data_IF_963130811929
#
_entry.id   IF_963130811929
#
_cell.length_a   1.000
_cell.length_b   1.000
_cell.length_c   1.000
_cell.angle_alpha   90.00
_cell.angle_beta   90.00
_cell.angle_gamma   90.00
#
_symmetry.space_group_name_H-M   'P 1'
#
loop_
_entity.id
_entity.type
_entity.pdbx_description
1 polymer ?
#
# COMPACT_ATOMS: atom_id res chain seq x y z
N UNK A 1 36.94 -8.88 -56.71
CA UNK A 1 37.22 -7.75 -56.46
C UNK A 1 35.90 -7.68 -56.38
N UNK A 2 35.18 -7.07 -55.07
CA UNK A 2 33.38 -7.05 -54.95
C UNK A 2 33.34 -5.49 -54.97
N UNK A 3 33.12 -5.01 -56.52
CA UNK A 3 32.86 -3.48 -56.65
C UNK A 3 31.29 -3.00 -54.78
N UNK A 4 31.90 -2.36 -54.12
CA UNK A 4 30.89 -2.20 -53.07
C UNK A 4 29.76 -1.40 -53.89
N UNK A 5 28.85 -1.39 -53.45
CA UNK A 5 27.20 -0.73 -53.89
C UNK A 5 27.85 0.83 -53.21
N UNK A 6 27.40 1.98 -54.44
CA UNK A 6 27.52 3.46 -54.42
C UNK A 6 26.75 3.00 -53.31
N UNK A 7 26.90 4.15 -52.01
CA UNK A 7 25.59 4.41 -50.82
C UNK A 7 25.38 5.80 -51.58
N UNK A 8 24.23 5.77 -51.32
CA UNK A 8 23.01 6.87 -51.50
C UNK A 8 22.96 7.39 -50.69
N UNK A 9 23.46 8.80 -51.40
CA UNK A 9 23.69 10.02 -50.59
C UNK A 9 22.05 10.50 -49.98
N UNK A 10 21.56 10.22 -48.59
CA UNK A 10 20.25 11.01 -48.41
C UNK A 10 20.20 12.11 -48.49
N UNK A 11 19.46 12.61 -49.00
CA UNK A 11 18.82 14.16 -49.29
C UNK A 11 17.86 14.46 -48.11
N UNK A 12 17.50 15.91 -47.86
CA UNK A 12 16.51 16.31 -47.13
C UNK A 12 15.10 15.99 -47.71
N UNK A 13 15.13 15.74 -49.18
CA UNK A 13 13.57 15.70 -49.81
C UNK A 13 13.33 13.80 -49.49
N UNK A 14 14.49 13.20 -49.45
CA UNK A 14 14.05 11.87 -48.74
C UNK A 14 12.83 11.77 -47.81
N UNK A 15 12.78 12.50 -46.99
CA UNK A 15 12.54 12.76 -45.89
C UNK A 15 11.03 13.02 -45.94
N UNK A 16 10.30 12.42 -45.19
CA UNK A 16 8.88 12.73 -44.74
C UNK A 16 8.65 14.28 -44.25
N UNK A 17 7.79 15.24 -44.90
CA UNK A 17 7.55 16.57 -44.57
C UNK A 17 8.12 16.97 -43.10
N UNK A 18 6.78 16.50 -42.30
CA UNK A 18 7.33 16.64 -41.07
C UNK A 18 8.23 16.45 -39.92
N UNK A 19 9.02 15.33 -40.29
CA UNK A 19 10.49 14.92 -39.98
C UNK A 19 11.15 15.76 -40.42
N UNK A 20 11.55 16.45 -41.75
CA UNK A 20 12.07 17.27 -41.90
C UNK A 20 12.10 18.48 -41.23
N UNK A 21 10.99 19.28 -41.29
CA UNK A 21 10.54 20.69 -40.59
C UNK A 21 11.48 20.89 -39.01
N UNK A 22 11.16 19.16 -38.31
CA UNK A 22 11.84 18.56 -37.29
C UNK A 22 12.57 18.84 -36.85
N UNK A 23 13.56 18.04 -38.10
CA UNK A 23 15.39 17.75 -38.36
C UNK A 23 15.68 19.22 -38.43
N UNK A 24 15.03 19.72 -39.32
CA UNK A 24 16.11 21.39 -39.80
C UNK A 24 15.67 22.08 -38.64
N UNK A 25 14.86 22.24 -38.02
CA UNK A 25 14.96 22.68 -36.58
C UNK A 25 15.53 22.65 -35.55
N UNK A 26 16.20 21.15 -35.65
CA UNK A 26 16.54 20.56 -34.68
C UNK A 26 18.21 20.66 -34.56
N UNK A 27 18.53 20.94 -35.99
CA UNK A 27 19.99 21.07 -36.72
C UNK A 27 20.27 22.51 -36.49
N UNK A 28 18.96 23.24 -36.28
CA UNK A 28 19.42 24.92 -36.79
C UNK A 28 19.70 25.39 -34.90
N UNK A 29 19.00 24.20 -34.16
CA UNK A 29 18.60 24.90 -32.66
C UNK A 29 20.42 24.27 -32.21
N UNK A 30 20.66 23.64 -32.32
CA UNK A 30 21.98 22.69 -32.53
C UNK A 30 23.56 23.18 -32.83
N UNK A 31 23.42 24.08 -34.20
CA UNK A 31 24.46 24.47 -34.94
C UNK A 31 24.60 23.03 -35.68
N UNK A 32 23.99 22.48 -36.46
CA UNK A 32 24.51 21.54 -36.91
C UNK A 32 24.81 21.39 -38.80
N UNK A 33 25.64 21.74 -39.61
CA UNK A 33 25.50 22.36 -40.82
C UNK A 33 25.51 20.89 -41.50
N UNK A 34 25.70 19.64 -40.90
CA UNK A 34 25.91 18.24 -41.64
C UNK A 34 24.12 17.64 -41.58
N UNK A 35 23.79 17.37 -42.49
CA UNK A 35 22.63 16.49 -42.49
C UNK A 35 22.71 14.95 -42.28
N UNK A 36 24.25 14.40 -42.35
CA UNK A 36 24.44 13.41 -41.54
C UNK A 36 24.49 12.98 -40.13
N UNK A 37 25.66 14.10 -39.80
CA UNK A 37 25.34 14.32 -38.17
C UNK A 37 24.15 15.53 -37.76
N UNK A 38 23.20 15.84 -38.03
CA UNK A 38 21.84 16.09 -38.07
C UNK A 38 20.94 14.50 -37.36
N UNK A 39 21.32 13.79 -38.85
CA UNK A 39 20.58 13.04 -38.53
C UNK A 39 20.77 11.56 -37.60
N UNK A 40 22.11 11.70 -37.41
CA UNK A 40 22.61 10.36 -35.75
C UNK A 40 22.71 11.32 -34.86
N UNK A 41 22.43 12.01 -34.44
CA UNK A 41 22.40 12.77 -33.19
C UNK A 41 20.97 13.14 -33.06
N UNK A 42 19.99 13.53 -34.02
CA UNK A 42 18.79 13.27 -33.66
C UNK A 42 18.07 11.65 -33.31
N UNK A 43 18.75 10.72 -33.78
CA UNK A 43 18.38 9.44 -33.65
C UNK A 43 18.95 9.07 -32.27
N UNK A 44 19.91 9.41 -31.53
CA UNK A 44 20.45 9.12 -30.40
C UNK A 44 19.27 9.74 -29.74
N UNK A 45 19.16 11.21 -30.15
CA UNK A 45 18.60 11.91 -28.76
C UNK A 45 17.00 11.58 -28.62
N UNK A 46 16.54 10.75 -29.51
CA UNK A 46 15.26 10.49 -29.89
C UNK A 46 14.75 9.00 -28.59
N UNK A 47 16.56 7.89 -29.25
CA UNK A 47 16.83 6.70 -28.57
C UNK A 47 16.86 7.09 -27.05
N UNK A 48 17.57 8.20 -26.44
CA UNK A 48 17.48 8.45 -25.42
C UNK A 48 16.32 8.77 -24.37
N UNK A 49 15.41 9.75 -24.85
CA UNK A 49 14.27 10.21 -24.43
C UNK A 49 13.36 8.95 -24.27
N UNK A 50 13.35 7.76 -25.35
CA UNK A 50 12.68 6.85 -25.49
C UNK A 50 13.24 5.56 -23.89
N UNK A 51 13.93 5.88 -23.78
CA UNK A 51 14.56 4.99 -22.72
C UNK A 51 14.61 5.87 -21.54
N UNK A 52 14.31 7.03 -21.41
CA UNK A 52 13.96 7.90 -19.84
C UNK A 52 12.53 8.05 -20.11
N UNK A 53 11.78 8.02 -20.61
CA UNK A 53 9.48 7.52 -20.65
C UNK A 53 9.86 6.77 -20.72
N UNK A 54 10.79 5.48 -21.13
CA UNK A 54 10.14 3.94 -20.61
C UNK A 54 10.36 4.06 -19.20
N UNK A 55 11.79 4.36 -18.43
CA UNK A 55 11.85 4.05 -17.21
C UNK A 55 10.65 4.38 -16.51
N UNK A 56 10.52 6.17 -16.49
CA UNK A 56 9.23 6.76 -16.00
C UNK A 56 7.89 5.93 -15.59
N UNK A 57 7.67 5.63 -16.75
CA UNK A 57 6.58 4.31 -16.94
C UNK A 57 6.49 3.39 -15.66
N UNK A 58 7.95 2.56 -16.22
CA UNK A 58 8.31 1.74 -15.29
C UNK A 58 8.24 1.93 -13.74
N UNK A 59 8.67 3.18 -13.23
CA UNK A 59 8.89 3.59 -11.81
C UNK A 59 7.63 4.11 -11.46
N UNK A 60 6.25 4.49 -12.24
CA UNK A 60 5.37 5.18 -11.53
C UNK A 60 4.11 3.74 -11.91
N UNK A 61 4.16 2.59 -12.51
CA UNK A 61 3.99 1.07 -12.54
C UNK A 61 4.15 0.75 -11.52
N UNK A 62 5.26 0.77 -11.11
CA UNK A 62 5.54 -0.36 -9.64
C UNK A 62 5.00 1.00 -8.76
N UNK A 63 5.77 2.19 -8.82
CA UNK A 63 5.20 3.05 -7.39
C UNK A 63 3.60 2.66 -7.13
N UNK A 64 2.39 2.56 -8.56
CA UNK A 64 0.72 2.59 -8.31
C UNK A 64 0.67 0.98 -7.69
N UNK A 65 1.81 -0.49 -8.10
CA UNK A 65 1.67 -1.31 -7.75
C UNK A 65 1.76 -1.46 -6.09
N UNK A 66 3.21 -1.10 -5.86
CA UNK A 66 3.57 -1.00 -4.66
C UNK A 66 2.56 -0.11 -3.58
N UNK A 67 1.53 0.80 -3.83
CA UNK A 67 0.75 1.87 -3.19
C UNK A 67 -0.43 0.75 -3.06
N UNK A 68 -1.19 0.38 -4.03
CA UNK A 68 -2.43 -0.93 -3.96
C UNK A 68 -1.82 -1.80 -3.22
N UNK A 69 -0.99 -2.61 -3.25
CA UNK A 69 -0.50 -3.57 -2.01
C UNK A 69 -0.25 -3.59 -1.05
N UNK A 70 0.13 -2.07 -0.30
CA UNK A 70 0.68 -1.29 0.95
C UNK A 70 -0.67 -1.41 1.18
N UNK A 71 -1.80 -0.68 0.52
CA UNK A 71 -3.31 -0.45 0.87
C UNK A 71 -4.15 -1.91 1.49
N UNK A 72 -3.93 -2.81 0.66
CA UNK A 72 -4.61 -4.40 0.84
C UNK A 72 -3.99 -4.69 1.95
N UNK A 73 -2.24 -5.00 2.12
CA UNK A 73 -1.55 -5.37 3.18
C UNK A 73 -2.08 -4.36 4.60
N UNK A 74 -2.33 -3.31 4.63
CA UNK A 74 -2.83 -2.84 5.81
C UNK A 74 -4.25 -2.84 6.20
N UNK A 75 -5.10 -3.50 5.28
CA UNK A 75 -6.18 -3.47 5.49
C UNK A 75 -6.30 -4.98 6.33
N UNK A 76 -5.56 -5.70 5.26
CA UNK A 76 -5.37 -7.81 6.27
C UNK A 76 -4.98 -7.36 7.85
N UNK A 77 -3.76 -6.68 8.00
CA UNK A 77 -3.38 -6.23 8.90
C UNK A 77 -4.43 -5.57 10.22
N UNK A 78 -4.89 -4.78 9.83
CA UNK A 78 -5.91 -4.03 10.45
C UNK A 78 -7.11 -5.07 11.05
N UNK A 79 -7.57 -6.38 9.84
CA UNK A 79 -8.50 -7.23 10.16
C UNK A 79 -7.84 -8.53 11.09
N UNK A 80 -6.72 -8.30 11.39
CA UNK A 80 -5.94 -9.48 12.24
C UNK A 80 -6.26 -8.91 13.39
N UNK A 81 -5.52 -7.76 14.12
CA UNK A 81 -5.35 -7.05 14.95
C UNK A 81 -6.82 -6.69 15.75
N UNK A 82 -7.73 -6.43 15.03
CA UNK A 82 -9.23 -6.79 15.73
C UNK A 82 -9.50 -8.18 15.70
N UNK A 83 -9.57 -9.11 15.23
CA UNK A 83 -9.34 -10.79 15.52
C UNK A 83 -9.12 -11.18 16.30
N UNK A 84 -7.67 -10.55 16.87
CA UNK A 84 -6.79 -10.68 17.79
C UNK A 84 -6.94 -10.18 19.66
N UNK A 85 -7.38 -9.19 19.08
CA UNK A 85 -7.43 -8.59 19.78
C UNK A 85 -8.89 -8.40 21.04
N UNK A 86 -10.51 -9.06 19.59
CA UNK A 86 -11.24 -9.56 20.35
C UNK A 86 -11.17 -11.05 20.80
N UNK A 87 -10.51 -11.70 20.29
CA UNK A 87 -9.79 -13.14 20.89
C UNK A 87 -9.71 -13.52 22.16
N UNK A 88 -8.01 -11.84 22.48
CA UNK A 88 -7.61 -11.99 23.87
C UNK A 88 -8.58 -11.21 24.77
N UNK A 89 -9.26 -10.24 24.15
CA UNK A 89 -10.13 -9.84 25.43
C UNK A 89 -11.70 -10.71 25.82
N UNK A 90 -12.01 -11.45 24.64
CA UNK A 90 -12.80 -13.03 25.67
C UNK A 90 -12.42 -13.89 26.42
N UNK A 91 -10.71 -14.54 25.75
CA UNK A 91 -10.26 -15.50 26.73
C UNK A 91 -9.70 -14.63 28.09
N UNK A 92 -9.47 -13.56 28.40
CA UNK A 92 -9.13 -12.56 29.51
C UNK A 92 -10.73 -12.84 30.14
N UNK A 93 -12.20 -12.36 29.48
CA UNK A 93 -13.04 -12.23 30.36
C UNK A 93 -13.40 -13.55 30.86
N UNK A 94 -13.47 -14.63 29.99
CA UNK A 94 -13.52 -15.90 30.89
C UNK A 94 -12.69 -16.45 31.84
N UNK A 95 -11.27 -15.79 32.17
CA UNK A 95 -10.30 -16.28 33.05
C UNK A 95 -10.60 -15.31 33.79
N UNK A 96 -10.75 -14.43 33.76
CA UNK A 96 -10.90 -13.18 35.14
C UNK A 96 -12.36 -12.38 35.43
N UNK A 97 -13.45 -12.79 33.97
CA UNK A 97 -14.85 -12.20 34.86
C UNK A 97 -15.71 -13.66 35.96
N UNK A 98 -15.55 -12.78 37.07
CA UNK A 98 -16.51 -14.08 37.75
C UNK A 98 -17.63 -13.41 38.33
N UNK A 99 -18.79 -14.71 37.91
CA UNK A 99 -20.05 -14.27 37.64
C UNK A 99 -20.76 -14.34 39.09
N UNK A 100 -21.23 -13.46 40.02
CA UNK A 100 -22.28 -14.26 41.14
C UNK A 100 -23.51 -14.56 40.85
N UNK A 101 -24.23 -15.33 41.10
CA UNK A 101 -25.67 -14.84 40.99
C UNK A 101 -26.70 -13.95 42.42
N UNK A 102 -27.27 -13.17 41.46
CA UNK A 102 -27.79 -12.51 42.62
C UNK A 102 -29.08 -13.12 43.49
N UNK A 103 -28.70 -13.08 45.25
CA UNK A 103 -30.06 -13.76 45.89
C UNK A 103 -31.30 -13.60 45.33
N UNK A 104 -31.85 -12.45 44.77
CA UNK A 104 -32.92 -11.87 44.74
C UNK A 104 -34.09 -12.44 43.46
N UNK A 105 -33.31 -12.12 42.30
CA UNK A 105 -33.23 -12.96 40.72
C UNK A 105 -33.01 -13.86 40.46
N UNK A 106 -31.55 -13.96 40.84
CA UNK A 106 -30.87 -14.81 40.38
C UNK A 106 -29.85 -14.86 39.14
N UNK A 107 -30.04 -13.54 38.34
CA UNK A 107 -29.14 -13.05 37.54
C UNK A 107 -27.53 -12.99 37.80
N UNK A 108 -26.60 -13.26 37.11
CA UNK A 108 -25.50 -13.24 37.46
C UNK A 108 -25.21 -11.19 37.33
N UNK A 109 -24.04 -11.22 38.45
CA UNK A 109 -23.63 -9.82 39.01
C UNK A 109 -21.85 -10.15 38.54
N UNK A 110 -21.84 -9.14 37.48
CA UNK A 110 -20.82 -9.14 37.29
C UNK A 110 -19.34 -8.32 38.00
N UNK A 111 -18.31 -9.00 38.62
CA UNK A 111 -17.52 -8.55 39.55
C UNK A 111 -16.01 -8.77 38.80
N UNK A 112 -15.11 -7.42 38.26
CA UNK A 112 -14.29 -7.39 37.49
C UNK A 112 -13.23 -7.23 38.96
N UNK A 113 -12.23 -8.50 38.30
CA UNK A 113 -11.15 -9.07 39.96
C UNK A 113 -10.17 -8.85 39.50
N UNK A 114 -9.13 -8.30 40.67
CA UNK A 114 -7.92 -8.19 40.59
C UNK A 114 -7.09 -8.56 42.45
N UNK A 115 -7.07 -9.89 42.80
CA UNK A 115 -5.98 -10.56 43.72
C UNK A 115 -6.79 -12.03 43.86
N UNK A 116 -5.99 -12.63 44.86
CA UNK A 116 -5.85 -13.68 45.53
C UNK A 116 -7.48 -13.90 46.90
N UNK A 117 -8.11 -12.77 46.50
CA UNK A 117 -8.91 -12.51 47.99
C UNK A 117 -10.55 -13.09 47.15
N UNK A 118 -10.67 -13.56 46.41
CA UNK A 118 -11.91 -14.26 45.42
C UNK A 118 -12.42 -14.98 46.60
N UNK A 119 -11.81 -16.29 47.08
CA UNK A 119 -12.71 -16.80 47.45
C UNK A 119 -13.06 -16.76 49.05
N UNK A 120 -12.19 -15.56 49.83
CA UNK A 120 -12.70 -15.06 50.87
C UNK A 120 -14.25 -14.54 51.11
N UNK A 121 -13.79 -13.25 49.57
CA UNK A 121 -14.80 -12.13 48.91
C UNK A 121 -16.56 -13.44 48.49
N UNK A 122 -16.02 -14.61 48.32
CA UNK A 122 -17.16 -15.59 47.81
C UNK A 122 -18.02 -15.91 48.95
N UNK A 123 -17.59 -16.46 50.20
CA UNK A 123 -18.48 -16.73 51.30
C UNK A 123 -19.05 -15.74 52.18
N UNK A 124 -18.43 -13.86 52.36
CA UNK A 124 -18.77 -13.07 52.39
C UNK A 124 -19.88 -12.73 52.17
N UNK A 125 -19.96 -12.69 50.25
CA UNK A 125 -20.94 -12.05 49.55
C UNK A 125 -22.42 -12.91 49.90
N UNK A 126 -22.20 -14.34 50.09
CA UNK A 126 -23.18 -15.00 50.16
C UNK A 126 -24.06 -14.79 51.35
N UNK A 127 -23.06 -14.55 52.44
CA UNK A 127 -23.92 -14.87 53.77
C UNK A 127 -24.20 -13.16 54.02
N UNK A 128 -23.77 -12.10 53.61
CA UNK A 128 -24.55 -11.36 53.43
C UNK A 128 -25.29 -10.36 52.82
N UNK A 129 -25.82 -11.62 52.00
CA UNK A 129 -26.99 -11.28 51.20
C UNK A 129 -26.71 -10.44 49.97
N UNK A 130 -26.11 -10.34 49.14
CA UNK A 130 -25.65 -9.48 47.88
C UNK A 130 -26.97 -10.01 46.76
N UNK A 131 -26.89 -8.81 46.27
CA UNK A 131 -28.02 -9.00 45.15
C UNK A 131 -27.76 -7.55 43.92
N UNK A 132 -28.00 -7.47 43.09
CA UNK A 132 -28.53 -5.93 42.09
C UNK A 132 -28.63 -4.82 43.15
N UNK A 133 -28.05 -3.73 42.75
CA UNK A 133 -28.41 -2.28 43.74
C UNK A 133 -30.21 -2.30 43.56
N UNK A 134 -30.58 -2.71 42.00
CA UNK A 134 -32.07 -2.50 42.21
C UNK A 134 -32.78 -3.86 42.70
N UNK A 135 -32.12 -5.02 43.30
CA UNK A 135 -33.01 -5.90 43.97
C UNK A 135 -33.25 -5.62 45.43
N UNK A 136 -31.85 -4.84 46.11
CA UNK A 136 -31.94 -4.68 47.41
C UNK A 136 -32.15 -3.21 47.87
N UNK A 137 -33.05 -2.49 47.03
CA UNK A 137 -33.85 -0.92 47.15
C UNK A 137 -34.99 -1.93 47.21
#
# INVERSE_FOLDING_TARGET
MMRGRPRKTVTLNDLPQTFRKALIQFMADRQIDNLEDGLERAGITLLNKTKEIKKLIDSEAEHRYKKRHMTELNKTLATRDKTAYAQKFWEAKNIYCITYPCKVCGKPIEITVNSTEIQHIRNYLYKEGWGHFECIQ
#
